data_IF_020783990082
#
_entry.id   IF_020783990082
#
_cell.length_a   1.000
_cell.length_b   1.000
_cell.length_c   1.000
_cell.angle_alpha   90.00
_cell.angle_beta   90.00
_cell.angle_gamma   90.00
#
_symmetry.space_group_name_H-M   'P 1'
#
loop_
_entity.id
_entity.type
_entity.pdbx_description
1 polymer ?
#
# COMPACT_ATOMS: atom_id res chain seq x y z
N UNK A 1 11.38 12.66 16.78
CA UNK A 1 10.17 13.23 16.85
C UNK A 1 10.43 13.61 14.98
N UNK A 2 10.07 13.44 13.74
CA UNK A 2 10.65 14.21 13.00
C UNK A 2 9.34 14.65 12.28
N UNK A 3 8.82 15.77 11.89
CA UNK A 3 8.00 16.41 11.47
C UNK A 3 8.06 17.07 10.18
N UNK A 4 7.46 16.11 9.46
CA UNK A 4 6.85 17.09 7.96
C UNK A 4 6.07 18.00 7.27
N UNK A 5 6.90 19.26 7.05
CA UNK A 5 5.92 20.34 6.37
C UNK A 5 6.36 20.47 5.14
N UNK A 6 4.98 20.61 4.79
CA UNK A 6 4.74 20.76 3.58
C UNK A 6 3.86 22.45 3.53
N UNK A 7 4.74 23.19 2.74
CA UNK A 7 4.48 24.22 2.26
C UNK A 7 4.67 25.16 1.10
N UNK A 8 4.40 26.31 0.68
CA UNK A 8 3.80 26.73 1.70
C UNK A 8 1.83 27.41 1.08
N UNK A 9 0.90 28.41 2.34
CA UNK A 9 -0.55 28.45 2.65
C UNK A 9 -1.26 27.54 2.99
N UNK A 10 -1.04 26.93 4.25
CA UNK A 10 -1.32 25.57 4.75
C UNK A 10 -0.98 24.35 5.62
N UNK A 11 0.16 25.18 5.81
CA UNK A 11 1.09 23.57 6.54
C UNK A 11 0.82 23.05 7.81
N UNK A 12 -0.08 21.70 7.04
CA UNK A 12 -0.52 20.65 7.57
C UNK A 12 1.13 19.74 8.10
N UNK A 13 1.51 20.82 9.92
CA UNK A 13 2.17 19.30 10.77
C UNK A 13 1.88 18.23 10.62
N UNK A 14 2.71 17.24 9.79
CA UNK A 14 2.27 16.03 9.55
C UNK A 14 3.06 15.29 10.34
N UNK A 15 2.77 14.11 11.09
CA UNK A 15 3.98 13.78 12.41
C UNK A 15 4.22 12.25 11.97
N UNK A 16 5.63 11.85 12.21
CA UNK A 16 5.83 11.00 12.61
C UNK A 16 5.76 9.99 13.85
N UNK A 17 5.24 9.21 14.02
CA UNK A 17 5.43 8.47 15.37
C UNK A 17 6.10 7.30 15.88
N UNK A 18 6.64 6.80 14.59
CA UNK A 18 7.98 5.66 14.91
C UNK A 18 8.64 5.73 13.76
N UNK A 19 9.71 6.86 14.07
CA UNK A 19 10.49 7.04 12.83
C UNK A 19 11.19 5.79 12.12
N UNK A 20 11.68 5.28 13.40
CA UNK A 20 12.61 3.82 12.98
C UNK A 20 12.09 3.08 12.35
N UNK A 21 10.79 2.62 12.55
CA UNK A 21 9.72 1.96 11.59
C UNK A 21 9.77 2.30 10.52
N UNK A 22 9.16 3.50 10.13
CA UNK A 22 9.19 3.98 8.80
C UNK A 22 10.45 3.70 7.94
N UNK A 23 11.59 4.33 8.58
CA UNK A 23 12.87 4.14 8.11
C UNK A 23 13.18 2.49 7.46
N UNK A 24 12.87 1.37 8.51
CA UNK A 24 12.96 0.37 8.57
C UNK A 24 12.02 0.02 7.37
N UNK A 25 10.81 -0.12 6.92
CA UNK A 25 9.65 -0.31 5.89
C UNK A 25 10.51 0.37 4.67
N UNK A 26 10.67 1.75 4.70
CA UNK A 26 11.19 1.93 3.74
C UNK A 26 13.27 1.49 3.06
N UNK A 27 13.46 1.05 4.07
CA UNK A 27 14.68 0.02 3.35
C UNK A 27 14.28 -1.03 2.86
N UNK A 28 13.47 -1.44 3.38
CA UNK A 28 12.63 -3.13 2.49
C UNK A 28 12.43 -2.82 1.55
N UNK A 29 11.50 -1.50 1.02
CA UNK A 29 11.14 -1.38 0.36
C UNK A 29 11.68 -0.80 -1.03
N UNK A 30 12.83 -0.17 -0.81
CA UNK A 30 13.57 0.33 -1.41
C UNK A 30 14.46 -0.83 -2.18
N UNK A 31 15.38 -1.70 -1.65
CA UNK A 31 15.87 -3.39 -1.26
C UNK A 31 15.25 -3.93 -2.71
N UNK A 32 13.96 -4.54 -1.84
CA UNK A 32 12.87 -5.12 -2.98
C UNK A 32 12.77 -4.72 -3.84
N UNK A 33 12.26 -3.20 -4.35
CA UNK A 33 12.04 -2.66 -5.76
C UNK A 33 13.58 -2.66 -6.84
N UNK A 34 14.94 -3.05 -6.48
CA UNK A 34 16.05 -2.63 -7.03
C UNK A 34 15.88 -4.49 -7.40
N UNK A 35 15.42 -5.17 -6.55
CA UNK A 35 15.69 -6.35 -7.17
C UNK A 35 14.49 -7.18 -8.23
N UNK A 36 13.06 -6.39 -7.92
CA UNK A 36 11.98 -6.77 -8.38
C UNK A 36 12.08 -6.20 -9.91
N UNK A 37 13.14 -5.23 -9.99
CA UNK A 37 13.11 -4.25 -11.45
C UNK A 37 14.07 -5.34 -12.21
N UNK A 38 14.82 -6.49 -11.91
CA UNK A 38 15.87 -6.88 -12.98
C UNK A 38 14.92 -7.84 -13.22
N UNK A 39 13.94 -8.87 -12.44
CA UNK A 39 13.64 -10.57 -12.97
C UNK A 39 12.08 -10.31 -13.28
N UNK A 40 11.85 -11.44 -13.79
CA UNK A 40 10.56 -11.83 -13.89
C UNK A 40 9.83 -13.04 -13.30
N UNK A 41 8.72 -12.35 -12.76
CA UNK A 41 7.89 -13.25 -11.48
C UNK A 41 7.18 -14.45 -11.92
N UNK A 42 7.11 -15.42 -11.21
CA UNK A 42 6.14 -16.41 -11.31
C UNK A 42 4.69 -15.72 -10.91
N UNK A 43 3.72 -15.58 -11.18
CA UNK A 43 1.88 -14.95 -10.92
C UNK A 43 2.36 -15.37 -9.34
N UNK A 44 2.36 -16.92 -8.61
CA UNK A 44 2.35 -17.13 -7.02
C UNK A 44 2.73 -16.19 -6.41
N UNK A 45 4.13 -15.88 -7.11
CA UNK A 45 5.28 -15.09 -6.14
C UNK A 45 4.63 -13.43 -6.01
N UNK A 46 4.31 -12.96 -7.03
CA UNK A 46 3.29 -11.53 -7.40
C UNK A 46 2.39 -11.47 -6.42
N UNK A 47 1.45 -12.68 -6.26
CA UNK A 47 0.66 -12.34 -5.63
C UNK A 47 0.80 -12.55 -3.70
N UNK A 48 2.07 -13.19 -3.46
CA UNK A 48 2.03 -12.92 -2.07
C UNK A 48 3.18 -11.62 -2.11
N UNK A 49 4.16 -11.22 -2.64
CA UNK A 49 4.74 -9.95 -2.74
C UNK A 49 3.41 -8.91 -2.70
N UNK A 50 2.44 -8.82 -3.02
CA UNK A 50 0.77 -8.30 -3.18
C UNK A 50 0.44 -8.33 -1.29
N UNK A 51 0.52 -9.31 -1.45
CA UNK A 51 0.23 -9.38 0.30
C UNK A 51 0.90 -8.87 1.56
N UNK A 52 2.00 -8.92 0.92
CA UNK A 52 3.33 -8.65 1.68
C UNK A 52 3.21 -6.93 2.03
N UNK A 53 3.27 -6.30 0.78
CA UNK A 53 3.17 -5.17 0.71
C UNK A 53 1.85 -4.52 1.35
N UNK A 54 0.68 -4.88 1.20
CA UNK A 54 -0.41 -4.56 2.04
C UNK A 54 -0.09 -4.24 3.16
N UNK A 55 0.55 -5.15 3.84
CA UNK A 55 1.10 -5.24 5.41
C UNK A 55 1.68 -4.37 5.47
N UNK A 56 2.77 -4.31 4.86
CA UNK A 56 3.74 -2.90 4.97
C UNK A 56 3.57 -1.92 4.89
N UNK A 57 2.37 -1.32 4.44
CA UNK A 57 0.95 -0.29 3.96
C UNK A 57 0.36 0.27 5.23
N UNK A 58 -0.20 -0.63 5.91
CA UNK A 58 -1.13 -0.99 6.66
C UNK A 58 0.23 -0.62 8.27
N UNK A 59 1.08 -1.63 8.46
CA UNK A 59 2.28 -1.48 9.72
C UNK A 59 2.83 0.66 9.35
N UNK A 60 2.85 1.26 7.73
CA UNK A 60 3.43 2.48 7.84
C UNK A 60 2.22 3.64 8.13
N UNK A 61 1.01 3.18 7.90
CA UNK A 61 -0.20 3.70 8.45
C UNK A 61 -0.12 3.88 9.75
N UNK A 62 0.48 2.71 10.63
CA UNK A 62 0.17 2.64 12.05
C UNK A 62 1.41 3.66 12.85
N UNK A 63 2.34 3.95 11.97
CA UNK A 63 3.33 5.00 11.98
C UNK A 63 3.47 6.18 12.28
N UNK A 64 2.56 6.56 11.60
CA UNK A 64 2.50 8.02 10.98
C UNK A 64 1.11 8.31 11.91
N UNK A 65 0.56 10.17 12.10
CA UNK A 65 -0.49 10.58 12.58
C UNK A 65 -1.36 9.76 11.60
N UNK A 66 -2.83 10.66 11.79
CA UNK A 66 -3.80 10.53 11.10
C UNK A 66 -3.97 10.99 10.08
N UNK A 67 -3.17 12.30 10.17
CA UNK A 67 -3.25 12.97 8.84
C UNK A 67 -2.38 12.47 7.89
N UNK A 68 -1.09 11.93 8.20
CA UNK A 68 -0.53 11.59 7.16
C UNK A 68 -0.87 10.09 6.57
N UNK A 69 -1.48 9.43 7.38
CA UNK A 69 -2.33 7.89 7.13
C UNK A 69 -3.47 8.27 5.81
N UNK A 70 -4.01 9.62 6.22
CA UNK A 70 -5.19 10.00 5.45
C UNK A 70 -4.10 10.19 3.73
N UNK A 71 -3.21 10.72 3.64
CA UNK A 71 -2.33 11.19 2.83
C UNK A 71 -1.80 9.87 2.12
N UNK A 72 -1.43 9.00 3.07
CA UNK A 72 -0.98 7.71 2.35
C UNK A 72 -2.14 6.44 1.49
N UNK A 73 -2.78 6.87 2.01
CA UNK A 73 -3.99 6.31 1.65
C UNK A 73 -4.76 6.99 0.37
N UNK A 74 -4.77 8.07 0.00
CA UNK A 74 -5.14 8.65 -1.40
C UNK A 74 -3.70 8.54 -2.42
N UNK A 75 -2.54 8.19 -1.78
CA UNK A 75 -1.54 8.46 -2.73
C UNK A 75 -0.89 6.44 -3.05
N UNK A 76 -1.94 6.11 -2.02
CA UNK A 76 -1.46 4.42 -2.81
C UNK A 76 -2.59 4.41 -2.36
N UNK A 77 -3.48 3.89 -3.65
CA UNK A 77 -5.14 3.20 -3.46
C UNK A 77 -4.59 1.92 -2.89
N UNK A 78 -5.72 1.11 -2.58
CA UNK A 78 -5.74 -0.27 -2.12
C UNK A 78 -5.95 -0.62 -3.59
N UNK A 79 -5.36 -1.90 -4.25
CA UNK A 79 -5.35 -2.42 -5.23
C UNK A 79 -6.79 -3.24 -5.61
N UNK A 80 -7.89 -2.34 -6.03
CA UNK A 80 -9.14 -2.91 -6.50
C UNK A 80 -8.92 -4.11 -6.39
N UNK A 81 -9.57 -5.31 -5.85
CA UNK A 81 -9.69 -6.77 -6.13
C UNK A 81 -10.81 -6.70 -7.51
N UNK A 82 -10.19 -7.06 -8.48
CA UNK A 82 -10.48 -7.20 -10.12
C UNK A 82 -11.89 -7.36 -9.72
N UNK A 83 -13.28 -6.75 -10.24
CA UNK A 83 -14.23 -7.18 -10.02
C UNK A 83 -14.74 -8.38 -10.43
N UNK A 84 -14.97 -9.13 -9.50
CA UNK A 84 -15.34 -10.58 -9.83
C UNK A 84 -16.78 -10.59 -10.84
N UNK A 85 -16.11 -10.90 -12.16
CA UNK A 85 -17.00 -11.01 -13.07
C UNK A 85 -18.24 -11.78 -12.99
N UNK A 86 -19.42 -10.77 -12.87
CA UNK A 86 -20.56 -11.98 -12.10
C UNK A 86 -20.80 -13.02 -13.06
N UNK A 87 -20.81 -14.23 -12.15
CA UNK A 87 -20.80 -15.31 -13.20
C UNK A 87 -22.58 -15.25 -13.17
N UNK A 88 -23.09 -15.27 -14.07
CA UNK A 88 -24.55 -15.49 -14.92
C UNK A 88 -24.73 -16.62 -14.84
N UNK A 89 -25.61 -16.86 -13.42
CA UNK A 89 -26.50 -18.02 -13.16
C UNK A 89 -27.75 -17.35 -13.86
N UNK A 90 -27.88 -17.32 -14.89
CA UNK A 90 -28.76 -17.38 -15.72
C UNK A 90 -28.87 -19.08 -15.81
N UNK A 91 -29.73 -19.38 -14.69
CA UNK A 91 -30.14 -20.97 -15.06
C UNK A 91 -30.58 -21.52 -15.74
N UNK A 92 -30.69 -22.20 -16.60
CA UNK A 92 -31.28 -23.09 -17.59
C UNK A 92 -32.39 -23.94 -16.91
N UNK A 93 -33.67 -24.00 -17.04
CA UNK A 93 -34.50 -24.79 -16.79
C UNK A 93 -35.87 -25.13 -17.68
N UNK A 94 -35.75 -26.11 -18.41
CA UNK A 94 -36.46 -26.51 -19.65
C UNK A 94 -38.24 -26.98 -19.19
N UNK A 95 -39.19 -26.59 -19.77
CA UNK A 95 -40.60 -27.17 -20.23
C UNK A 95 -40.60 -26.86 -21.71
#
# INVERSE_FOLDING_TARGET
MIIVLDGPAGARACRVEAPDRVLRIWALLSATGDELHQVILPAGVIARLHQQLRALIAELQFCVSPALASELRRLIPPEEAAPSRQRNCGSSSPA
#
